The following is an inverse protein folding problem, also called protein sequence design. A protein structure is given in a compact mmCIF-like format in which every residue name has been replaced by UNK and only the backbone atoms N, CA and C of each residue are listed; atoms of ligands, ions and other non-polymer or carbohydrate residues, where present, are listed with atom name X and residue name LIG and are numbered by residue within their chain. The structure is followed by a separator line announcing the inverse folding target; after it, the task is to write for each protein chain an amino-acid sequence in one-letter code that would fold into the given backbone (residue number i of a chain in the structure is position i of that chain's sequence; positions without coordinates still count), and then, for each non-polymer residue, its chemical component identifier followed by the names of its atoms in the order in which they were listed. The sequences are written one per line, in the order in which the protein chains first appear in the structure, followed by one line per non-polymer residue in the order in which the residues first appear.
data_IF_434502376513
#
_entry.id   IF_434502376513
#
_cell.length_a   1.000
_cell.length_b   1.000
_cell.length_c   1.000
_cell.angle_alpha   90.00
_cell.angle_beta   90.00
_cell.angle_gamma   90.00
#
_symmetry.space_group_name_H-M   'P 1'
#
loop_
_entity.id
_entity.type
_entity.pdbx_description
1 polymer ?
#
# COMPACT_ATOMS: atom_id res chain seq x y z
N UNK A 1 15.93 -20.80 -27.26
CA UNK A 1 15.03 -20.51 -26.19
C UNK A 1 15.12 -21.41 -25.19
N UNK A 2 15.47 -21.60 -24.42
CA UNK A 2 15.37 -22.48 -22.70
C UNK A 2 13.29 -21.70 -22.84
N UNK A 3 13.23 -23.88 -22.26
CA UNK A 3 11.38 -23.10 -22.55
C UNK A 3 11.43 -23.21 -20.85
N UNK A 4 12.44 -23.53 -20.01
CA UNK A 4 12.34 -22.50 -18.65
C UNK A 4 11.83 -21.41 -18.12
N UNK A 5 12.31 -20.27 -19.39
CA UNK A 5 12.31 -18.97 -19.36
C UNK A 5 10.71 -18.80 -18.91
N UNK A 6 9.61 -19.42 -20.07
CA UNK A 6 8.99 -19.04 -19.89
C UNK A 6 7.46 -19.22 -18.75
N UNK A 7 7.75 -19.79 -18.15
CA UNK A 7 6.84 -19.93 -17.00
C UNK A 7 7.19 -19.09 -15.88
N UNK A 8 8.63 -18.73 -15.99
CA UNK A 8 9.27 -17.33 -15.03
C UNK A 8 8.60 -16.17 -15.53
N UNK A 9 8.61 -16.20 -16.66
CA UNK A 9 8.34 -14.88 -17.38
C UNK A 9 6.81 -14.93 -16.90
N UNK A 10 6.10 -15.89 -17.34
CA UNK A 10 4.50 -15.07 -16.95
C UNK A 10 4.16 -15.29 -15.47
N UNK A 11 4.60 -15.98 -14.54
CA UNK A 11 4.45 -14.87 -13.36
C UNK A 11 4.84 -13.87 -13.01
N UNK A 12 6.57 -13.80 -13.35
CA UNK A 12 6.94 -12.46 -13.00
C UNK A 12 6.37 -10.94 -13.37
N UNK A 13 6.77 -11.49 -14.72
CA UNK A 13 5.74 -10.17 -15.58
C UNK A 13 4.40 -9.59 -14.92
N UNK A 14 3.17 -9.98 -14.86
CA UNK A 14 2.01 -9.91 -14.35
C UNK A 14 2.37 -9.10 -12.66
N UNK A 15 3.33 -10.08 -11.98
CA UNK A 15 3.14 -9.54 -10.61
C UNK A 15 4.14 -8.23 -10.14
N UNK A 16 5.01 -7.64 -11.58
CA UNK A 16 5.32 -6.77 -11.67
C UNK A 16 4.08 -5.43 -12.19
N UNK A 17 3.90 -5.95 -13.30
CA UNK A 17 3.28 -5.18 -13.97
C UNK A 17 1.89 -4.46 -13.68
N UNK A 18 1.23 -5.45 -13.14
CA UNK A 18 -0.22 -5.16 -12.61
C UNK A 18 -0.13 -3.77 -11.17
N UNK A 19 0.77 -4.10 -10.17
CA UNK A 19 0.60 -3.13 -9.45
C UNK A 19 1.74 -1.98 -9.66
N UNK A 20 2.60 -1.85 -11.11
CA UNK A 20 3.04 -0.70 -11.46
C UNK A 20 1.84 0.12 -12.34
N UNK A 21 1.30 -0.98 -13.30
CA UNK A 21 -0.09 0.02 -14.11
C UNK A 21 -0.95 0.54 -13.14
N UNK A 22 -1.25 -0.07 -11.93
CA UNK A 22 -2.47 0.30 -10.73
C UNK A 22 -1.37 1.74 -10.01
N UNK A 23 -0.79 2.03 -9.97
CA UNK A 23 0.59 3.00 -9.17
C UNK A 23 0.45 3.90 -10.46
N UNK A 24 0.39 3.85 -11.29
CA UNK A 24 0.48 5.03 -12.17
C UNK A 24 -1.09 5.36 -12.43
N UNK A 25 -1.81 4.33 -12.39
CA UNK A 25 -3.40 5.04 -12.72
C UNK A 25 -3.73 5.82 -11.65
N UNK A 26 -3.50 5.96 -10.38
CA UNK A 26 -3.58 6.13 -8.88
C UNK A 26 -3.15 7.63 -8.92
N UNK A 27 -1.84 7.66 -9.32
CA UNK A 27 -0.97 8.84 -9.20
C UNK A 27 -1.52 10.30 -9.22
N UNK A 28 -2.18 10.06 -10.77
CA UNK A 28 -3.04 11.16 -11.11
C UNK A 28 -3.87 11.37 -10.82
N UNK A 29 -5.08 10.60 -10.39
CA UNK A 29 -6.36 11.00 -10.16
C UNK A 29 -6.70 11.30 -8.54
N UNK A 30 -5.37 11.18 -7.84
CA UNK A 30 -5.83 11.60 -6.49
C UNK A 30 -6.59 13.22 -5.58
N UNK A 31 -5.98 14.48 -6.66
CA UNK A 31 -6.49 15.27 -6.78
C UNK A 31 -8.31 15.41 -6.61
N UNK A 32 -8.57 14.87 -7.68
CA UNK A 32 -10.07 15.08 -8.67
C UNK A 32 -11.22 13.77 -7.14
N UNK A 33 -10.15 12.89 -6.81
CA UNK A 33 -10.97 12.23 -6.06
C UNK A 33 -11.24 12.80 -4.91
N UNK A 34 -10.38 13.55 -4.38
CA UNK A 34 -10.24 13.96 -3.04
C UNK A 34 -11.34 15.77 -3.18
N UNK A 35 -11.36 16.19 -4.38
CA UNK A 35 -12.44 16.99 -4.41
C UNK A 35 -13.92 16.60 -4.73
N UNK A 36 -14.06 15.41 -5.63
CA UNK A 36 -15.37 14.66 -5.50
C UNK A 36 -15.82 14.63 -3.85
N UNK A 37 -14.85 14.23 -3.43
CA UNK A 37 -14.82 12.94 -1.73
C UNK A 37 -15.45 14.46 -0.77
N UNK A 38 -14.72 15.38 -0.92
CA UNK A 38 -15.28 16.72 -0.64
C UNK A 38 -16.81 17.28 -0.69
N UNK A 39 -17.03 17.35 -1.92
CA UNK A 39 -18.40 17.88 -2.56
C UNK A 39 -19.10 16.83 -1.96
N UNK A 40 -19.01 15.30 -2.07
CA UNK A 40 -19.87 14.57 -1.26
C UNK A 40 -20.27 14.48 0.26
N UNK A 41 -19.33 14.69 0.90
CA UNK A 41 -19.27 15.25 2.30
C UNK A 41 -20.09 16.09 2.72
N UNK A 42 -19.74 17.55 1.66
CA UNK A 42 -21.10 18.86 1.89
C UNK A 42 -22.39 18.42 1.60
N UNK A 43 -22.36 17.72 0.74
CA UNK A 43 -24.08 17.17 0.07
C UNK A 43 -24.89 16.27 1.20
N UNK A 44 -23.72 15.36 1.92
CA UNK A 44 -24.38 14.57 2.66
C UNK A 44 -24.25 15.37 4.59
N UNK A 45 -24.24 16.24 4.24
CA UNK A 45 -23.90 17.00 5.73
C UNK A 45 -23.30 16.32 6.51
N UNK A 46 -21.63 15.35 6.22
CA UNK A 46 -20.99 14.93 6.99
C UNK A 46 -20.02 15.21 7.47
N UNK A 47 -19.18 15.10 8.35
CA UNK A 47 -17.81 15.64 8.35
C UNK A 47 -17.16 14.66 7.66
N UNK A 48 -15.86 15.81 6.91
CA UNK A 48 -15.10 14.79 6.23
C UNK A 48 -14.36 13.92 6.08
N UNK A 49 -14.82 12.39 6.68
CA UNK A 49 -13.85 11.43 7.16
C UNK A 49 -12.23 11.68 6.22
N UNK A 50 -11.66 11.77 7.54
CA UNK A 50 -9.73 12.26 7.29
C UNK A 50 -9.71 10.41 6.56
N UNK A 51 -9.53 10.70 5.40
CA UNK A 51 -8.67 9.69 4.57
C UNK A 51 -8.47 8.45 5.31
N UNK A 52 -9.19 7.39 4.34
CA UNK A 52 -8.67 5.94 4.11
C UNK A 52 -7.86 5.59 5.17
N UNK A 53 -8.74 4.62 6.19
CA UNK A 53 -7.72 3.94 6.94
C UNK A 53 -6.39 3.31 6.43
N UNK A 54 -5.29 3.03 5.98
CA UNK A 54 -4.32 2.46 5.92
C UNK A 54 -4.44 1.38 6.41
N UNK A 55 -4.18 0.19 5.67
CA UNK A 55 -4.18 -1.34 5.58
C UNK A 55 -3.16 -1.25 6.65
N UNK A 56 -3.71 -1.69 8.18
CA UNK A 56 -3.07 -1.90 9.00
C UNK A 56 -2.01 -2.58 9.40
N UNK A 57 -1.66 -2.17 10.75
CA UNK A 57 0.10 -3.11 10.75
C UNK A 57 0.13 -4.65 10.46
N UNK A 58 -1.00 -5.37 10.93
CA UNK A 58 -1.35 -6.86 10.74
C UNK A 58 -1.32 -7.25 9.41
N UNK A 59 -2.20 -6.58 8.65
CA UNK A 59 -2.16 -6.69 6.82
C UNK A 59 -0.52 -6.80 6.18
N UNK A 60 0.02 -5.75 6.93
CA UNK A 60 1.93 -6.02 6.22
C UNK A 60 2.37 -7.15 6.51
N UNK A 61 2.36 -7.59 8.35
CA UNK A 61 2.57 -8.16 9.00
C UNK A 61 2.81 -10.04 8.27
N UNK A 62 1.00 -10.12 7.47
CA UNK A 62 0.33 -11.41 6.98
C UNK A 62 0.99 -11.26 5.51
N UNK A 63 0.87 -9.86 4.74
CA UNK A 63 1.81 -10.08 3.20
C UNK A 63 3.01 -10.42 3.70
N UNK A 64 4.03 -9.65 4.64
CA UNK A 64 5.60 -9.57 4.69
C UNK A 64 5.65 -11.65 4.71
N UNK A 65 5.22 -11.65 6.22
CA UNK A 65 5.63 -13.31 6.31
C UNK A 65 4.80 -14.04 5.71
N UNK A 66 3.55 -14.11 5.55
CA UNK A 66 2.36 -15.36 5.14
C UNK A 66 2.74 -15.48 3.56
N UNK A 67 3.27 -14.18 2.69
CA UNK A 67 3.66 -14.21 1.08
C UNK A 67 4.72 -15.73 0.98
N UNK A 68 5.75 -15.25 1.48
CA UNK A 68 7.02 -16.13 1.97
C UNK A 68 6.84 -17.09 2.41
N UNK A 69 6.56 -17.35 3.15
CA UNK A 69 6.25 -18.83 4.25
C UNK A 69 5.31 -19.62 3.27
N UNK A 70 4.60 -19.14 3.13
CA UNK A 70 3.12 -20.20 1.61
C UNK A 70 4.15 -20.44 0.61
N UNK A 71 4.82 -19.36 0.09
CA UNK A 71 5.23 -19.67 -1.47
C UNK A 71 6.57 -20.88 -1.08
N UNK A 72 7.57 -21.01 -0.23
CA UNK A 72 8.37 -21.73 0.48
C UNK A 72 7.62 -23.32 1.05
N UNK A 73 6.64 -22.98 1.68
CA UNK A 73 5.71 -24.24 2.00
C UNK A 73 5.43 -24.97 0.48
N UNK A 74 4.55 -24.28 -0.38
CA UNK A 74 4.20 -24.82 -1.79
C UNK A 74 5.77 -25.59 -2.65
N UNK A 75 6.53 -24.46 -2.41
CA UNK A 75 8.08 -25.29 -2.87
C UNK A 75 8.40 -26.65 -2.54
N UNK A 76 8.31 -26.65 -0.67
CA UNK A 76 8.79 -27.99 -0.19
C UNK A 76 7.76 -29.11 -1.16
N UNK A 77 6.37 -29.00 -0.54
CA UNK A 77 5.50 -29.62 -1.42
C UNK A 77 5.42 -30.14 -2.98
N UNK A 78 5.81 -29.31 -3.64
CA UNK A 78 5.46 -29.30 -5.41
C UNK A 78 7.44 -30.04 -5.14
N UNK A 79 8.29 -29.97 -4.89
CA UNK A 79 9.69 -31.03 -4.57
C UNK A 79 9.24 -32.10 -4.30
N UNK A 80 8.07 -32.56 -3.08
CA UNK A 80 8.12 -33.80 -2.75
C UNK A 80 7.18 -34.47 -3.45
N UNK A 81 6.79 -33.68 -4.49
CA UNK A 81 5.40 -34.28 -4.91
C UNK A 81 6.08 -35.12 -6.57
N UNK A 82 7.58 -34.66 -6.59
CA UNK A 82 8.32 -35.19 -7.84
C UNK A 82 8.95 -36.53 -7.95
N UNK A 83 8.68 -37.29 -8.26
CA UNK A 83 9.92 -38.84 -8.54
C UNK A 83 11.06 -38.39 -8.63
N UNK A 84 12.28 -38.55 -8.11
CA UNK A 84 13.50 -38.46 -8.50
C UNK A 84 14.35 -38.92 -9.07
N UNK A 85 13.22 -39.97 -10.15
CA UNK A 85 13.66 -40.86 -11.13
C UNK A 85 13.17 -40.29 -12.32
N UNK A 86 13.10 -39.20 -12.64
CA UNK A 86 12.93 -38.26 -13.81
C UNK A 86 13.91 -37.46 -14.63
N UNK A 87 14.40 -37.64 -15.46
CA UNK A 87 15.21 -36.95 -16.03
C UNK A 87 15.31 -35.38 -16.24
N UNK A 88 14.16 -34.90 -15.96
CA UNK A 88 14.00 -33.47 -15.48
C UNK A 88 13.85 -33.16 -14.61
N UNK A 89 14.62 -33.89 -13.33
CA UNK A 89 14.55 -33.44 -12.07
C UNK A 89 14.65 -32.16 -12.11
N UNK A 90 16.03 -31.80 -12.64
CA UNK A 90 17.49 -30.38 -12.19
C UNK A 90 16.67 -29.31 -12.23
N UNK A 91 16.10 -29.61 -13.90
CA UNK A 91 15.36 -28.16 -14.51
C UNK A 91 14.07 -28.16 -13.28
N UNK A 92 12.82 -29.19 -13.21
CA UNK A 92 12.45 -28.90 -12.34
C UNK A 92 12.22 -28.06 -11.05
N UNK A 93 13.64 -28.44 -10.27
CA UNK A 93 13.93 -27.98 -9.06
C UNK A 93 14.06 -26.79 -9.07
N UNK A 94 14.77 -26.62 -10.05
CA UNK A 94 15.09 -24.69 -10.59
C UNK A 94 13.67 -23.75 -10.87
N UNK A 95 13.14 -24.55 -11.56
CA UNK A 95 11.53 -23.69 -11.69
C UNK A 95 10.94 -23.12 -10.55
N UNK A 96 10.74 -24.51 -9.17
CA UNK A 96 9.69 -24.26 -8.25
C UNK A 96 10.50 -23.36 -7.54
N UNK A 97 12.05 -23.29 -7.13
CA UNK A 97 12.38 -22.61 -6.49
C UNK A 97 12.37 -21.39 -6.52
N UNK A 98 12.91 -20.69 -8.01
CA UNK A 98 12.74 -19.83 -8.45
C UNK A 98 11.92 -19.16 -8.28
N UNK A 99 10.71 -19.39 -8.83
CA UNK A 99 8.94 -18.92 -9.00
C UNK A 99 8.69 -18.95 -7.39
N UNK A 100 9.11 -19.83 -6.63
CA UNK A 100 8.79 -19.51 -4.88
C UNK A 100 9.80 -18.27 -4.55
N UNK A 101 10.92 -18.13 -4.80
CA UNK A 101 11.75 -17.04 -4.43
C UNK A 101 11.22 -15.65 -5.11
N UNK A 102 11.00 -15.46 -6.35
CA UNK A 102 10.58 -14.10 -6.93
C UNK A 102 9.37 -13.99 -6.44
N UNK A 103 8.37 -14.99 -6.03
CA UNK A 103 6.85 -14.83 -5.55
C UNK A 103 7.55 -14.22 -3.98
N UNK A 104 8.23 -14.79 -2.88
CA UNK A 104 8.66 -14.15 -1.75
C UNK A 104 8.91 -13.01 -2.11
N UNK A 105 10.12 -12.79 -2.58
CA UNK A 105 10.54 -11.37 -2.87
C UNK A 105 9.65 -10.13 -3.51
N UNK A 106 8.61 -10.74 -3.99
CA UNK A 106 7.44 -9.80 -4.36
C UNK A 106 6.78 -9.54 -3.08
N UNK A 107 6.28 -10.24 -2.64
CA UNK A 107 5.54 -10.34 -1.21
C UNK A 107 6.05 -9.11 -0.15
N UNK A 108 7.20 -9.36 -0.24
CA UNK A 108 8.35 -8.88 0.74
C UNK A 108 8.36 -7.27 0.52
N UNK A 109 8.78 -6.93 -1.42
CA UNK A 109 8.76 -5.41 -1.63
C UNK A 109 7.38 -4.87 -1.73
N UNK A 110 6.34 -5.59 -1.77
CA UNK A 110 4.89 -5.35 -1.48
C UNK A 110 4.48 -4.98 0.14
N UNK A 111 4.77 -5.48 0.78
CA UNK A 111 5.51 -5.52 2.53
C UNK A 111 5.58 -4.14 3.12
N UNK A 112 7.50 -4.06 2.55
CA UNK A 112 7.86 -3.03 2.31
C UNK A 112 7.40 -1.81 2.11
N UNK A 113 6.62 -1.50 0.81
CA UNK A 113 5.86 -0.23 0.01
C UNK A 113 4.61 0.10 1.53
N UNK A 114 4.03 -0.71 1.64
CA UNK A 114 2.68 -1.03 2.50
C UNK A 114 3.43 -0.40 4.20
N UNK A 115 4.83 -1.06 4.12
CA UNK A 115 5.26 -0.81 5.85
C UNK A 115 5.22 0.82 5.36
N UNK A 116 6.03 1.21 4.91
CA UNK A 116 6.39 3.03 4.60
C UNK A 116 5.11 3.57 4.50
N UNK A 117 4.65 3.69 3.60
CA UNK A 117 3.35 4.05 3.44
C UNK A 117 2.31 4.16 4.69
N UNK A 118 1.93 2.96 5.57
CA UNK A 118 1.79 3.58 6.78
C UNK A 118 2.41 3.83 8.02
N UNK A 119 3.79 3.91 7.68
CA UNK A 119 4.67 4.45 8.66
C UNK A 119 4.19 5.94 8.38
N UNK A 120 4.39 6.72 7.06
CA UNK A 120 3.85 7.79 6.61
C UNK A 120 2.63 8.18 6.86
N UNK A 121 1.24 7.60 6.66
CA UNK A 121 0.04 8.09 7.52
C UNK A 121 0.03 8.21 8.61
N UNK A 122 0.69 7.01 9.49
CA UNK A 122 0.35 7.18 11.35
C UNK A 122 1.26 8.32 11.73
N UNK A 123 2.10 8.84 10.79
CA UNK A 123 3.05 10.47 11.42
C UNK A 123 1.86 11.44 10.86
N UNK A 124 1.51 11.31 9.93
CA UNK A 124 0.33 12.44 9.33
C UNK A 124 -0.78 12.38 10.17
N UNK A 125 -1.65 11.08 10.73
CA UNK A 125 -2.14 11.02 11.92
C UNK A 125 -2.00 12.00 13.12
N UNK A 126 -0.62 11.53 13.73
CA UNK A 126 -0.24 11.50 15.01
C UNK A 126 -0.27 13.36 14.99
N UNK A 127 0.15 13.54 14.04
CA UNK A 127 0.73 15.39 13.54
C UNK A 127 -0.26 16.00 13.75
N UNK A 128 -1.85 15.26 12.78
CA UNK A 128 -2.89 15.85 13.17
C UNK A 128 -3.81 15.86 14.18
N UNK A 129 -3.77 14.83 15.10
CA UNK A 129 -3.89 14.61 16.56
C UNK A 129 -3.22 15.79 17.37
N UNK A 130 -1.61 15.82 17.33
CA UNK A 130 -1.48 17.09 17.96
C UNK A 130 -1.66 18.44 17.97
N UNK A 131 -2.04 18.81 16.10
CA UNK A 131 -2.52 20.09 16.03
C UNK A 131 -3.75 20.67 16.60
N UNK A 132 -4.54 19.14 16.41
CA UNK A 132 -6.06 19.18 17.11
C UNK A 132 -5.85 19.74 18.55
N UNK A 133 -5.33 19.02 19.45
CA UNK A 133 -5.54 19.16 21.02
C UNK A 133 -4.84 20.19 21.07
N UNK A 134 -3.30 20.84 20.82
CA UNK A 134 -2.98 22.20 20.66
C UNK A 134 -4.50 23.16 20.25
N UNK A 135 -5.33 23.14 19.23
CA UNK A 135 -6.24 23.89 18.83
C UNK A 135 -7.85 23.71 19.48
N UNK A 136 -7.37 22.46 20.66
CA UNK A 136 -8.70 22.75 21.53
C UNK A 136 -7.81 23.52 22.61
N UNK A 137 -7.29 23.51 23.40
CA UNK A 137 -6.25 24.20 24.62
C UNK A 137 -5.96 25.22 24.40
N UNK A 138 -6.22 25.87 22.63
CA UNK A 138 -5.95 27.29 22.60
C UNK A 138 -7.49 27.99 22.70
N UNK A 139 -7.74 29.30 23.33
CA UNK A 139 -8.85 29.92 23.43
C UNK A 139 -8.90 30.73 22.10
N UNK A 140 -9.78 30.43 20.99
CA UNK A 140 -9.48 31.28 19.81
C UNK A 140 -9.21 32.43 19.83
N UNK A 141 -7.63 32.30 18.77
CA UNK A 141 -6.89 33.32 18.74
C UNK A 141 -7.66 34.53 18.44
N UNK A 142 -8.48 35.38 19.69
CA UNK A 142 -9.56 36.59 19.07
C UNK A 142 -8.50 37.42 18.30
N UNK A 143 -8.72 37.40 16.99
CA UNK A 143 -8.05 38.69 15.92
C UNK A 143 -9.21 39.81 16.55
N UNK A 144 -8.28 40.73 16.80
CA UNK A 144 -8.66 42.57 17.58
C UNK A 144 -9.23 42.92 16.38
N UNK A 145 -8.50 42.52 15.29
CA UNK A 145 -8.41 43.39 13.63
C UNK A 145 -9.30 42.69 13.28
N UNK A 146 -10.28 41.92 13.32
CA UNK A 146 -11.22 41.90 12.42
C UNK A 146 -12.61 42.29 13.07
N UNK A 147 -12.38 43.05 13.54
CA UNK A 147 -13.40 43.70 14.14
C UNK A 147 -13.28 45.81 13.56
N UNK A 148 -12.35 45.64 13.69
CA UNK A 148 -12.12 46.96 13.37
C UNK A 148 -12.08 47.69 11.55
N UNK A 149 -13.81 47.20 11.23
CA UNK A 149 -13.31 47.60 10.12
C UNK A 149 -14.64 48.69 9.24
N UNK A 150 -15.00 49.28 10.80
CA UNK A 150 -15.91 50.36 10.85
C UNK A 150 -15.16 52.10 10.99
N UNK A 151 -13.49 51.86 11.46
CA UNK A 151 -13.10 52.93 11.49
C UNK A 151 -12.72 53.82 10.16
N UNK A 152 -12.78 53.56 9.35
CA UNK A 152 -12.59 54.83 8.25
C UNK A 152 -13.55 55.31 7.53
N UNK A 153 -14.35 56.01 7.64
CA UNK A 153 -15.06 56.69 6.87
C UNK A 153 -15.78 57.81 7.77
N UNK A 154 -14.82 58.87 7.81
CA UNK A 154 -15.77 59.88 7.64
C UNK A 154 -14.47 61.42 7.80
#
# INVERSE_FOLDING_TARGET
MNVMIIPLAGISLPLILVPLILVFKHVGRNRDHRHLERMQAIKAGRPLQSASNPPGAGSVVAIGAGVPCASMFGALLATASISSRSPDFMPMMGLIWGSAAVVGLGGLLTAFILGVLSHQGYRRDRDREASEALGSSAKPAYDPDLFDAAGRGY
#
